data_IF_437375505839
#
_entry.id   IF_437375505839
#
_cell.length_a   1.000
_cell.length_b   1.000
_cell.length_c   1.000
_cell.angle_alpha   90.00
_cell.angle_beta   90.00
_cell.angle_gamma   90.00
#
_symmetry.space_group_name_H-M   'P 1'
#
loop_
_entity.id
_entity.type
_entity.pdbx_description
1 polymer ?
#
# COMPACT_ATOMS: atom_id res chain seq x y z
N UNK A 1 -28.99 5.24 8.79
CA UNK A 1 -27.78 6.46 8.32
C UNK A 1 -26.67 5.22 8.22
N UNK A 2 -26.09 5.18 7.23
CA UNK A 2 -24.63 3.96 7.60
C UNK A 2 -23.55 5.55 8.14
N UNK A 3 -22.87 5.00 8.83
CA UNK A 3 -21.46 5.82 9.00
C UNK A 3 -21.05 5.46 7.22
N UNK A 4 -20.63 6.54 6.47
CA UNK A 4 -19.95 6.14 5.07
C UNK A 4 -18.42 6.01 5.94
N UNK A 5 -18.03 4.60 5.92
CA UNK A 5 -16.91 4.02 6.23
C UNK A 5 -15.80 4.72 5.17
N UNK A 6 -14.91 4.93 6.14
CA UNK A 6 -14.45 5.73 5.58
C UNK A 6 -12.52 5.22 5.11
N UNK A 7 -12.32 4.59 3.92
CA UNK A 7 -11.11 3.79 3.92
C UNK A 7 -10.28 4.75 3.28
N UNK A 8 -8.84 4.53 3.92
CA UNK A 8 -7.66 5.10 3.44
C UNK A 8 -6.80 4.24 3.18
N UNK A 9 -5.82 4.73 2.65
CA UNK A 9 -4.80 3.86 2.01
C UNK A 9 -3.47 4.93 2.48
N UNK A 10 -2.63 3.78 3.36
CA UNK A 10 -1.28 4.09 4.22
C UNK A 10 -0.31 4.25 2.91
N UNK A 11 0.43 4.52 2.48
CA UNK A 11 1.28 4.86 1.76
C UNK A 11 3.08 4.67 2.25
N UNK A 12 3.98 3.84 2.45
CA UNK A 12 5.47 4.37 2.72
C UNK A 12 6.09 4.33 1.57
N UNK A 13 6.54 6.23 1.78
CA UNK A 13 7.67 6.33 0.56
C UNK A 13 8.73 7.05 0.64
N UNK A 14 9.74 7.14 -0.53
CA UNK A 14 11.11 7.60 -0.09
C UNK A 14 12.25 7.13 0.55
N UNK A 15 11.59 6.28 1.51
CA UNK A 15 12.61 5.34 2.39
C UNK A 15 13.35 4.14 1.63
N UNK A 16 13.74 3.10 2.81
CA UNK A 16 14.45 1.97 1.92
C UNK A 16 14.44 1.04 3.07
N UNK A 17 14.12 -0.55 2.98
CA UNK A 17 13.99 -1.58 3.03
C UNK A 17 16.09 -2.12 3.96
N UNK A 18 16.09 -2.35 5.34
CA UNK A 18 17.21 -2.26 5.94
C UNK A 18 16.96 -3.73 6.93
N UNK A 19 17.93 -4.69 6.40
CA UNK A 19 17.59 -6.31 7.13
C UNK A 19 19.01 -6.11 8.42
N UNK A 20 18.92 -5.92 9.71
CA UNK A 20 19.44 -6.57 10.52
C UNK A 20 18.71 -7.45 11.54
N UNK A 21 19.16 -8.79 11.32
CA UNK A 21 18.26 -9.62 12.04
C UNK A 21 16.33 -10.00 11.13
N UNK A 22 15.75 -9.10 11.17
CA UNK A 22 14.67 -8.82 10.82
C UNK A 22 14.65 -7.48 9.50
N UNK A 23 13.55 -7.47 8.68
CA UNK A 23 13.40 -6.18 7.77
C UNK A 23 12.75 -5.18 8.04
N UNK A 24 13.63 -4.13 8.29
CA UNK A 24 12.37 -3.17 8.57
C UNK A 24 12.60 -1.94 7.56
N UNK A 25 11.46 -1.25 7.69
CA UNK A 25 11.94 0.25 6.45
C UNK A 25 11.83 1.38 7.46
N UNK A 26 12.84 2.14 6.75
CA UNK A 26 13.58 3.53 7.21
C UNK A 26 13.51 4.66 6.59
N UNK A 27 13.86 5.65 7.20
CA UNK A 27 14.16 7.00 6.25
C UNK A 27 13.28 7.52 5.29
N UNK A 28 11.70 6.80 5.24
CA UNK A 28 10.91 7.31 4.49
C UNK A 28 9.78 7.81 5.68
N UNK A 29 8.78 8.68 4.67
CA UNK A 29 7.50 8.90 5.30
C UNK A 29 6.33 8.39 4.66
N UNK A 30 5.23 8.64 5.47
CA UNK A 30 4.02 7.78 5.72
C UNK A 30 3.06 9.18 4.91
N UNK A 31 2.43 8.57 3.99
CA UNK A 31 1.23 9.58 3.19
C UNK A 31 -0.01 8.93 3.53
N UNK A 32 -1.04 9.44 4.02
CA UNK A 32 -2.65 9.01 4.39
C UNK A 32 -3.24 9.63 2.79
N UNK A 33 -3.85 8.51 2.08
CA UNK A 33 -4.76 8.82 0.93
C UNK A 33 -6.10 8.50 1.04
N UNK A 34 -7.38 9.42 0.78
CA UNK A 34 -8.72 8.99 1.20
C UNK A 34 -8.91 8.10 -0.14
N UNK A 35 -9.71 7.49 -0.49
CA UNK A 35 -9.77 6.70 -1.47
C UNK A 35 -11.10 5.65 -1.47
N UNK A 36 -12.02 5.23 -2.75
CA UNK A 36 -12.89 4.75 -2.93
C UNK A 36 -12.42 3.35 -3.00
N UNK A 37 -13.11 2.27 -2.46
CA UNK A 37 -12.30 0.72 -2.46
C UNK A 37 -13.15 0.23 -4.03
N UNK A 38 -14.55 0.77 -4.20
CA UNK A 38 -14.77 -0.25 -5.55
C UNK A 38 -14.60 0.55 -6.62
N UNK A 39 -13.58 1.80 -6.12
CA UNK A 39 -13.29 2.04 -8.06
C UNK A 39 -11.88 2.36 -7.94
N UNK A 40 -11.05 2.22 -6.90
CA UNK A 40 -9.53 1.81 -6.82
C UNK A 40 -8.98 0.60 -7.74
N UNK A 41 -8.31 0.54 -9.01
CA UNK A 41 -7.81 -0.42 -9.80
C UNK A 41 -6.21 -0.19 -9.68
N UNK A 42 -5.65 -1.38 -9.85
CA UNK A 42 -3.41 -1.16 -10.06
C UNK A 42 -3.33 -0.27 -11.05
N UNK A 43 -4.41 0.56 -12.32
CA UNK A 43 -4.00 1.64 -12.68
C UNK A 43 -3.93 2.78 -11.97
N UNK A 44 -5.22 2.81 -11.23
CA UNK A 44 -5.44 4.24 -10.41
C UNK A 44 -4.52 4.33 -9.50
N UNK A 45 -3.85 3.35 -8.67
CA UNK A 45 -2.96 3.22 -7.83
C UNK A 45 -1.50 3.47 -8.35
N UNK A 46 -1.41 3.06 -9.59
CA UNK A 46 -0.62 3.06 -10.54
C UNK A 46 -0.20 5.01 -10.52
N UNK A 47 -1.05 5.78 -10.80
CA UNK A 47 -1.14 6.85 -11.39
C UNK A 47 -1.33 8.13 -10.33
N UNK A 48 -1.37 7.47 -9.09
CA UNK A 48 -1.64 8.25 -7.48
C UNK A 48 -0.28 7.93 -7.34
N UNK A 49 0.89 6.70 -7.20
CA UNK A 49 2.03 6.97 -6.84
C UNK A 49 3.05 7.70 -7.97
N UNK A 50 2.83 7.33 -9.33
CA UNK A 50 3.77 7.83 -10.29
C UNK A 50 3.26 9.36 -10.35
N UNK A 51 2.52 9.45 -11.07
CA UNK A 51 1.62 11.35 -11.06
C UNK A 51 1.32 11.51 -10.01
N UNK A 52 0.66 11.30 -9.04
CA UNK A 52 0.15 11.96 -7.66
C UNK A 52 1.42 12.54 -6.46
N UNK A 53 2.10 11.59 -6.25
CA UNK A 53 3.24 11.27 -5.74
C UNK A 53 4.75 12.17 -6.23
N UNK A 54 4.82 12.00 -8.11
CA UNK A 54 5.75 12.70 -8.06
C UNK A 54 7.02 10.75 -8.41
N UNK A 55 6.90 9.41 -8.11
CA UNK A 55 7.77 8.89 -7.87
C UNK A 55 7.60 8.10 -9.11
N UNK A 56 7.91 8.54 -10.40
CA UNK A 56 7.70 8.00 -11.55
C UNK A 56 8.61 6.90 -11.99
N UNK A 57 9.88 6.70 -10.97
CA UNK A 57 10.74 5.31 -11.37
C UNK A 57 10.12 4.30 -10.49
N UNK A 58 9.06 4.25 -10.34
CA UNK A 58 9.01 2.84 -9.17
C UNK A 58 8.17 1.67 -10.29
N UNK A 59 8.80 0.60 -10.06
CA UNK A 59 8.79 -0.25 -10.48
C UNK A 59 8.23 -1.53 -9.60
N UNK A 60 8.03 -1.44 -8.14
CA UNK A 60 7.21 -2.32 -7.83
C UNK A 60 6.13 -1.77 -6.69
N UNK A 61 5.41 -1.79 -6.18
CA UNK A 61 4.29 -1.34 -5.11
C UNK A 61 4.00 -2.59 -4.02
N UNK A 62 3.93 -2.87 -3.05
CA UNK A 62 4.13 -4.23 -2.35
C UNK A 62 3.07 -3.69 -1.29
N UNK A 63 1.81 -4.43 -0.69
CA UNK A 63 0.67 -4.29 0.56
C UNK A 63 1.87 -5.43 1.47
N UNK A 64 1.48 -4.66 2.79
CA UNK A 64 1.50 -5.49 4.30
C UNK A 64 0.01 -6.30 4.84
N UNK A 65 0.29 -7.66 4.15
CA UNK A 65 -0.21 -8.43 4.57
C UNK A 65 -0.33 -8.85 5.80
N UNK A 66 -1.40 -8.36 6.98
CA UNK A 66 -1.06 -8.64 8.28
C UNK A 66 -1.76 -10.20 8.86
N UNK A 67 -0.04 -10.61 9.04
CA UNK A 67 0.21 -12.13 9.67
C UNK A 67 0.93 -11.70 10.72
N UNK A 68 0.67 -12.89 11.58
CA UNK A 68 1.48 -12.68 13.31
C UNK A 68 3.07 -12.76 12.64
N UNK A 69 3.86 -13.22 11.74
CA UNK A 69 4.88 -13.72 12.05
C UNK A 69 6.08 -12.93 11.53
N UNK A 70 5.93 -11.94 10.58
CA UNK A 70 6.99 -11.11 10.88
C UNK A 70 7.06 -10.20 9.29
N UNK A 71 7.69 -8.73 8.90
CA UNK A 71 7.05 -7.86 8.12
C UNK A 71 7.35 -8.73 6.48
N UNK A 72 8.94 -9.10 6.63
CA UNK A 72 9.44 -10.06 5.45
C UNK A 72 8.73 -10.89 4.82
N UNK A 73 7.57 -11.76 5.65
CA UNK A 73 7.23 -12.89 5.34
C UNK A 73 5.48 -12.04 4.71
N UNK A 74 5.01 -11.04 5.13
CA UNK A 74 3.83 -10.55 4.85
C UNK A 74 4.14 -9.43 3.67
N UNK A 75 4.91 -9.17 2.78
CA UNK A 75 4.97 -8.28 2.03
C UNK A 75 4.60 -9.04 0.43
N UNK A 76 3.42 -8.05 -0.29
CA UNK A 76 3.16 -9.18 -1.64
C UNK A 76 3.00 -7.96 -2.21
N UNK A 77 3.42 -8.15 -3.57
CA UNK A 77 3.36 -7.36 -4.87
C UNK A 77 2.08 -7.26 -5.13
N UNK A 78 2.01 -6.00 -5.73
CA UNK A 78 0.60 -5.37 -6.71
C UNK A 78 0.90 -5.21 -8.16
N UNK A 79 0.81 -6.14 -8.88
CA UNK A 79 0.91 -6.19 -10.59
C UNK A 79 0.04 -5.95 -10.95
N UNK A 80 -1.35 -6.22 -10.74
CA UNK A 80 -2.74 -6.37 -11.29
C UNK A 80 -3.67 -6.14 -10.75
N UNK A 81 -5.06 -5.88 -10.94
CA UNK A 81 -5.98 -5.95 -10.29
C UNK A 81 -6.23 -7.15 -9.68
N UNK A 82 -6.29 -8.39 -9.62
CA UNK A 82 -6.04 -9.31 -8.66
C UNK A 82 -5.38 -9.32 -7.61
N UNK A 83 -3.90 -8.69 -7.48
CA UNK A 83 -3.52 -8.70 -6.56
C UNK A 83 -3.99 -7.23 -5.95
N UNK A 84 -4.35 -6.39 -6.36
CA UNK A 84 -5.32 -4.76 -5.87
C UNK A 84 -6.07 -5.33 -4.99
N UNK A 85 -7.31 -6.05 -5.53
CA UNK A 85 -8.31 -6.83 -4.62
C UNK A 85 -7.99 -7.78 -3.51
N UNK A 86 -6.79 -7.93 -3.85
CA UNK A 86 -6.36 -9.08 -2.69
C UNK A 86 -5.94 -8.02 -1.37
N UNK A 87 -5.19 -6.30 -1.85
CA UNK A 87 -4.85 -5.85 -0.98
C UNK A 87 -6.13 -4.99 -0.54
N UNK A 88 -7.34 -4.86 -0.98
CA UNK A 88 -8.47 -4.21 -0.47
C UNK A 88 -9.28 -5.09 0.68
N UNK A 89 -8.73 -6.74 0.35
CA UNK A 89 -9.40 -7.60 1.83
C UNK A 89 -9.19 -6.89 3.22
N UNK A 90 -7.29 -6.26 2.82
CA UNK A 90 -6.79 -6.15 4.43
C UNK A 90 -6.72 -4.63 4.25
N UNK A 91 -7.47 -4.00 3.74
CA UNK A 91 -8.14 -2.86 4.05
C UNK A 91 -8.40 -2.32 5.26
N UNK A 92 -8.19 -1.58 5.76
CA UNK A 92 -9.03 -0.90 7.41
C UNK A 92 -9.53 0.07 7.15
N UNK A 93 -10.91 -0.33 7.73
CA UNK A 93 -12.26 -0.11 8.03
C UNK A 93 -11.47 0.48 9.19
N UNK A 94 -11.79 2.08 9.19
CA UNK A 94 -12.03 3.04 10.59
C UNK A 94 -13.95 2.75 10.78
#
# INVERSE_FOLDING_TARGET
MSLDEEYYIILHVGGHFVKDLYVRYVGGEVIRLKEDPNTISYFELCKIVKIGLGFNIIMLIYFHEPSTVRLQNNLRVIYDDTSTIAMLDFWVKF
#
